data_IF_870790783619
#
_entry.id   IF_870790783619
#
_cell.length_a   1.000
_cell.length_b   1.000
_cell.length_c   1.000
_cell.angle_alpha   90.00
_cell.angle_beta   90.00
_cell.angle_gamma   90.00
#
_symmetry.space_group_name_H-M   'P 1'
#
loop_
_entity.id
_entity.type
_entity.pdbx_description
1 polymer ?
#
# COMPACT_ATOMS: atom_id res chain seq x y z
N UNK A 1 -4.56 26.76 0.69
CA UNK A 1 -5.34 25.54 0.27
C UNK A 1 -6.06 25.16 1.61
N UNK A 2 -7.28 25.84 1.99
CA UNK A 2 -7.52 25.33 3.30
C UNK A 2 -8.45 24.14 3.40
N UNK A 3 -8.05 23.45 2.75
CA UNK A 3 -8.82 21.81 2.34
C UNK A 3 -7.60 20.75 3.65
N UNK A 4 -7.87 20.58 4.93
CA UNK A 4 -6.86 20.42 5.59
C UNK A 4 -6.95 18.78 5.46
N UNK A 5 -7.97 18.01 5.09
CA UNK A 5 -8.67 16.62 4.81
C UNK A 5 -7.58 16.07 3.60
N UNK A 6 -7.53 17.32 2.60
CA UNK A 6 -6.92 16.76 1.27
C UNK A 6 -5.62 16.67 1.37
N UNK A 7 -5.27 17.72 2.26
CA UNK A 7 -2.98 18.00 2.91
C UNK A 7 -3.07 16.44 3.54
N UNK A 8 -3.89 15.82 4.62
CA UNK A 8 -3.69 14.94 5.02
C UNK A 8 -3.72 13.65 4.39
N UNK A 9 -4.36 13.59 3.35
CA UNK A 9 -4.11 12.54 2.73
C UNK A 9 -3.08 12.48 1.65
N UNK A 10 -2.83 13.38 1.19
CA UNK A 10 -1.40 13.88 -0.16
C UNK A 10 -0.44 13.33 0.78
N UNK A 11 -0.42 13.77 2.34
CA UNK A 11 0.92 13.44 2.85
C UNK A 11 0.80 11.45 3.34
N UNK A 12 -0.35 11.43 3.54
CA UNK A 12 0.02 10.01 4.17
C UNK A 12 -0.30 9.27 2.80
N UNK A 13 -0.77 9.41 1.56
CA UNK A 13 -0.51 8.88 0.11
C UNK A 13 1.07 8.52 -0.17
N UNK A 14 1.57 10.01 -0.22
CA UNK A 14 3.28 10.30 -0.43
C UNK A 14 3.90 9.69 0.59
N UNK A 15 3.91 9.22 1.90
CA UNK A 15 4.96 8.26 2.75
C UNK A 15 4.28 6.58 2.68
N UNK A 16 3.07 6.12 2.54
CA UNK A 16 2.82 5.30 1.90
C UNK A 16 3.70 5.12 0.62
N UNK A 17 3.34 5.76 -0.11
CA UNK A 17 3.86 5.02 -1.46
C UNK A 17 5.77 5.06 -1.73
N UNK A 18 6.13 6.00 -1.06
CA UNK A 18 7.78 5.90 -1.37
C UNK A 18 8.45 4.79 -0.27
N UNK A 19 7.45 4.49 1.21
CA UNK A 19 7.89 3.23 1.61
C UNK A 19 7.66 2.17 0.48
N UNK A 20 6.60 2.17 -0.18
CA UNK A 20 6.33 0.97 -1.01
C UNK A 20 7.20 0.85 -1.89
N UNK A 21 8.15 1.89 -2.21
CA UNK A 21 8.62 1.21 -3.40
C UNK A 21 10.23 1.16 -3.57
N UNK A 22 10.27 1.90 -2.37
CA UNK A 22 11.76 1.68 -1.51
C UNK A 22 11.48 -0.06 -0.93
N UNK A 23 10.57 -0.77 -0.43
CA UNK A 23 10.24 -2.09 0.34
C UNK A 23 10.11 -2.99 -1.32
N UNK A 24 9.42 -2.35 -2.09
CA UNK A 24 9.17 -3.43 -3.30
C UNK A 24 10.54 -3.82 -4.11
N UNK A 25 12.09 -2.35 -4.21
CA UNK A 25 13.24 -2.50 -4.41
C UNK A 25 13.86 -3.07 -3.48
N UNK A 26 14.33 -3.44 -2.40
CA UNK A 26 15.10 -3.92 -1.55
C UNK A 26 14.45 -5.37 -1.69
N UNK A 27 13.10 -5.41 -1.95
CA UNK A 27 12.68 -7.11 -1.71
C UNK A 27 13.25 -7.85 -2.42
N UNK A 28 13.17 -7.54 -4.04
CA UNK A 28 13.85 -8.36 -4.99
C UNK A 28 15.82 -8.25 -4.90
N UNK A 29 15.85 -7.31 -4.46
CA UNK A 29 17.83 -7.47 -3.67
C UNK A 29 17.66 -8.84 -2.97
N UNK A 30 17.08 -8.64 -1.93
CA UNK A 30 16.98 -9.44 -0.43
C UNK A 30 17.25 -10.73 -0.89
N UNK A 31 15.89 -10.83 -1.40
CA UNK A 31 15.53 -12.76 -2.11
C UNK A 31 16.39 -12.71 -2.96
N UNK A 32 17.10 -11.89 -3.63
CA UNK A 32 17.90 -12.53 -4.97
C UNK A 32 19.21 -13.41 -4.03
N UNK A 33 19.75 -12.37 -3.33
CA UNK A 33 21.20 -12.30 -2.22
C UNK A 33 20.91 -13.37 -1.29
N UNK A 34 19.88 -13.69 -0.70
CA UNK A 34 19.54 -14.95 0.32
C UNK A 34 19.01 -16.29 -0.61
N UNK A 35 18.17 -16.51 -1.25
CA UNK A 35 17.18 -17.62 -2.24
C UNK A 35 17.73 -18.00 -3.55
N UNK A 36 19.04 -17.18 -3.84
CA UNK A 36 19.27 -17.30 -5.42
C UNK A 36 19.49 -18.85 -6.24
N UNK A 37 19.35 -20.01 -5.24
CA UNK A 37 19.61 -21.16 -6.03
C UNK A 37 18.09 -21.34 -6.11
N UNK A 38 16.92 -20.90 -5.57
CA UNK A 38 15.82 -21.88 -6.17
C UNK A 38 15.23 -20.67 -7.63
N UNK A 39 15.31 -21.09 -8.93
CA UNK A 39 14.88 -20.57 -9.80
C UNK A 39 13.51 -20.46 -10.01
N UNK A 40 13.02 -21.12 -9.51
CA UNK A 40 11.36 -20.73 -9.40
C UNK A 40 10.68 -19.56 -8.37
N UNK A 41 11.68 -19.21 -7.30
CA UNK A 41 11.38 -18.47 -6.74
C UNK A 41 11.45 -16.64 -6.93
N UNK A 42 11.81 -16.28 -8.14
CA UNK A 42 12.14 -14.99 -8.63
C UNK A 42 10.68 -14.75 -9.56
N UNK A 43 9.88 -15.59 -9.77
CA UNK A 43 8.64 -15.82 -10.03
C UNK A 43 7.33 -15.40 -9.35
N UNK A 44 7.86 -16.43 -8.37
CA UNK A 44 6.95 -16.02 -6.98
C UNK A 44 7.18 -14.44 -6.33
N UNK A 45 8.60 -14.29 -6.32
CA UNK A 45 8.64 -12.88 -6.04
C UNK A 45 8.31 -11.96 -6.34
N UNK A 46 8.25 -11.96 -7.95
CA UNK A 46 7.44 -10.85 -8.55
C UNK A 46 5.79 -11.16 -8.65
N UNK A 47 5.12 -11.53 -7.95
CA UNK A 47 3.90 -12.34 -8.44
C UNK A 47 3.38 -12.25 -7.06
N UNK A 48 4.04 -12.60 -5.64
CA UNK A 48 3.67 -12.63 -4.32
C UNK A 48 3.22 -11.13 -3.85
N UNK A 49 3.24 -10.06 -4.28
CA UNK A 49 3.21 -8.79 -3.81
C UNK A 49 2.19 -8.07 -4.49
N UNK A 50 1.57 -8.91 -5.61
CA UNK A 50 0.13 -8.54 -6.44
C UNK A 50 -0.90 -9.53 -6.35
N UNK A 51 -0.62 -10.87 -5.72
CA UNK A 51 -1.83 -11.68 -5.39
C UNK A 51 -2.51 -11.14 -4.48
N UNK A 52 -1.85 -10.75 -3.49
CA UNK A 52 -3.33 -10.33 -2.14
C UNK A 52 -4.11 -9.22 -2.82
N UNK A 53 -3.32 -8.59 -3.29
CA UNK A 53 -4.50 -7.31 -3.85
C UNK A 53 -5.34 -7.66 -4.84
N UNK A 54 -5.04 -8.66 -5.93
CA UNK A 54 -6.14 -8.86 -6.91
C UNK A 54 -7.11 -9.69 -6.14
N UNK A 55 -6.78 -10.39 -5.01
CA UNK A 55 -7.86 -11.22 -4.65
C UNK A 55 -8.07 -10.75 -3.29
N UNK A 56 -8.03 -9.14 -3.07
CA UNK A 56 -8.72 -8.68 -2.17
C UNK A 56 -10.11 -7.73 -2.90
N UNK A 57 -9.21 -7.32 -3.93
CA UNK A 57 -10.89 -6.42 -4.47
C UNK A 57 -12.17 -6.46 -4.36
N UNK A 58 -12.49 -7.77 -4.41
CA UNK A 58 -13.90 -8.10 -4.55
C UNK A 58 -14.29 -8.16 -2.94
N UNK A 59 -13.31 -8.55 -1.84
CA UNK A 59 -14.16 -7.97 -0.83
C UNK A 59 -13.59 -6.65 -0.06
N UNK A 60 -13.42 -5.56 -0.95
CA UNK A 60 -12.76 -4.02 -0.20
C UNK A 60 -14.10 -3.85 -0.25
N UNK A 61 -15.10 -3.72 -1.03
CA UNK A 61 -16.57 -3.15 -0.85
C UNK A 61 -17.45 -3.06 0.03
N UNK A 62 -17.33 -4.98 0.87
CA UNK A 62 -18.17 -5.49 1.63
C UNK A 62 -17.25 -5.02 3.12
N UNK A 63 -16.08 -5.11 2.84
CA UNK A 63 -15.38 -4.87 4.02
C UNK A 63 -15.72 -3.11 4.03
N UNK A 64 -15.43 -2.20 3.16
CA UNK A 64 -15.89 -0.51 3.68
C UNK A 64 -16.97 -0.77 4.31
N UNK A 65 -18.25 -1.22 3.66
CA UNK A 65 -19.35 -1.09 4.01
C UNK A 65 -19.51 -1.36 5.53
N UNK A 66 -18.55 -2.31 6.07
CA UNK A 66 -18.78 -2.90 7.24
C UNK A 66 -18.21 -1.90 8.51
N UNK A 67 -16.90 -2.04 8.26
CA UNK A 67 -15.74 -1.21 8.98
C UNK A 67 -15.82 0.31 8.87
N UNK A 68 -16.31 0.58 7.73
CA UNK A 68 -15.67 2.52 7.58
C UNK A 68 -14.75 2.80 6.88
N UNK A 69 -14.67 3.88 6.20
CA UNK A 69 -13.36 3.95 5.09
C UNK A 69 -12.14 4.56 6.10
N UNK A 70 -12.16 4.74 7.02
CA UNK A 70 -10.97 5.47 8.12
C UNK A 70 -10.68 3.58 8.54
N UNK A 71 -11.37 3.18 8.55
CA UNK A 71 -10.45 1.46 9.62
C UNK A 71 -10.05 0.87 8.84
N UNK A 72 -10.98 0.72 7.60
CA UNK A 72 -10.24 0.51 6.89
C UNK A 72 -8.57 0.99 6.11
N UNK A 73 -8.58 2.32 6.30
CA UNK A 73 -7.26 2.25 6.01
C UNK A 73 -6.00 2.30 7.05
N UNK A 74 -6.55 2.66 8.30
CA UNK A 74 -5.77 2.78 9.40
C UNK A 74 -5.54 1.22 10.01
N UNK A 75 -6.19 -0.08 10.23
CA UNK A 75 -5.70 -0.91 10.82
C UNK A 75 -5.07 -2.08 9.72
N UNK A 76 -5.12 -1.64 8.37
CA UNK A 76 -4.21 -2.69 7.37
C UNK A 76 -3.19 -1.75 7.70
N UNK A 77 -2.96 -0.71 7.48
CA UNK A 77 -1.56 -0.11 7.70
C UNK A 77 -0.76 -0.45 8.68
N UNK A 78 -1.34 -0.42 10.10
CA UNK A 78 -0.59 -1.02 11.44
C UNK A 78 -0.38 -2.92 11.56
N UNK A 79 -1.17 -3.66 10.63
CA UNK A 79 -1.21 -4.81 9.93
C UNK A 79 -0.04 -4.95 9.36
N UNK A 80 0.50 -4.44 8.29
CA UNK A 80 1.63 -4.24 7.55
C UNK A 80 2.66 -3.61 8.56
N UNK A 81 2.86 -2.58 9.18
CA UNK A 81 3.65 -2.54 9.71
C UNK A 81 4.02 -3.72 11.11
N UNK A 82 3.87 -4.18 11.64
CA UNK A 82 3.34 -5.12 12.62
C UNK A 82 4.38 -6.68 11.80
N UNK A 83 3.83 -6.63 10.72
CA UNK A 83 4.52 -7.56 9.80
C UNK A 83 5.82 -7.48 9.38
N UNK A 84 6.01 -6.44 8.87
CA UNK A 84 7.60 -5.89 8.56
C UNK A 84 7.94 -5.79 9.51
N UNK A 85 7.64 -5.48 10.87
CA UNK A 85 8.85 -5.84 11.78
C UNK A 85 9.04 -7.01 12.76
N UNK A 86 7.78 -7.75 12.31
CA UNK A 86 8.49 -9.49 12.66
C UNK A 86 9.47 -9.81 11.77
N UNK A 87 9.03 -9.44 10.15
CA UNK A 87 10.24 -9.60 9.41
C UNK A 87 11.67 -9.47 9.89
N UNK A 88 11.82 -8.24 10.26
CA UNK A 88 13.44 -7.13 10.53
C UNK A 88 14.01 -8.53 11.65
N UNK A 89 12.99 -8.64 12.66
CA UNK A 89 13.47 -9.86 13.80
C UNK A 89 13.71 -11.38 13.92
N UNK A 90 13.17 -11.57 13.07
CA UNK A 90 12.88 -13.27 12.18
C UNK A 90 14.16 -13.31 11.41
N UNK A 91 15.14 -14.22 12.01
CA UNK A 91 15.79 -15.03 11.14
C UNK A 91 15.55 -15.66 10.62
N UNK A 92 15.60 -15.52 8.84
CA UNK A 92 14.83 -16.67 8.17
C UNK A 92 16.30 -17.91 7.93
N UNK A 93 15.66 -18.92 7.66
CA UNK A 93 16.59 -20.22 7.16
C UNK A 93 16.99 -20.22 5.75
N UNK A 94 17.97 -20.25 5.33
CA UNK A 94 18.54 -20.01 4.00
C UNK A 94 17.83 -21.07 3.38
N UNK A 95 16.97 -21.74 3.64
CA UNK A 95 16.26 -23.06 2.79
C UNK A 95 15.36 -22.67 2.25
N UNK A 96 14.32 -23.87 1.53
CA UNK A 96 13.55 -23.69 0.48
C UNK A 96 12.33 -22.64 1.15
N UNK A 97 12.13 -23.86 2.33
CA UNK A 97 11.47 -23.26 3.39
C UNK A 97 11.19 -21.64 3.71
N UNK A 98 12.52 -21.41 4.50
CA UNK A 98 12.76 -19.77 4.24
C UNK A 98 12.45 -18.68 3.09
N UNK A 99 11.96 -19.19 1.89
CA UNK A 99 12.40 -18.49 0.91
C UNK A 99 10.36 -18.36 0.84
N UNK A 100 9.74 -19.43 1.32
CA UNK A 100 8.10 -19.66 0.85
C UNK A 100 7.61 -18.71 2.00
N UNK A 101 8.07 -18.99 3.23
CA UNK A 101 7.62 -18.25 4.53
C UNK A 101 7.73 -16.67 4.31
N UNK A 102 9.19 -16.24 3.67
CA UNK A 102 9.39 -15.07 3.49
C UNK A 102 8.60 -14.26 2.73
N UNK A 103 8.41 -14.95 1.36
CA UNK A 103 7.05 -14.97 -0.03
C UNK A 103 5.77 -14.66 0.84
N UNK A 104 5.29 -15.11 2.02
CA UNK A 104 3.72 -15.85 2.47
C UNK A 104 4.24 -14.31 3.31
N UNK A 105 4.84 -13.91 4.11
CA UNK A 105 4.57 -12.51 4.94
C UNK A 105 4.76 -11.25 4.00
N UNK A 106 5.43 -11.11 3.01
CA UNK A 106 5.59 -10.17 2.37
C UNK A 106 4.66 -10.16 1.16
N UNK A 107 3.48 -10.90 1.03
CA UNK A 107 2.54 -11.04 0.67
C UNK A 107 1.45 -10.75 1.36
N UNK A 108 1.67 -10.95 2.49
CA UNK A 108 0.42 -10.33 3.35
C UNK A 108 0.78 -8.94 4.01
N UNK A 109 1.81 -8.25 3.94
CA UNK A 109 2.43 -7.12 4.30
C UNK A 109 1.61 -6.67 2.90
N UNK A 110 2.16 -6.69 2.14
CA UNK A 110 1.41 -5.86 0.19
C UNK A 110 0.05 -6.21 0.34
N UNK A 111 -0.30 -7.25 0.51
CA UNK A 111 -1.88 -7.43 0.48
C UNK A 111 -2.61 -6.12 1.47
N UNK A 112 -2.08 -5.62 3.15
CA UNK A 112 -2.46 -4.59 3.74
C UNK A 112 -2.11 -3.23 3.10
N UNK A 113 -1.35 -2.92 2.74
CA UNK A 113 -0.86 -1.63 1.91
C UNK A 113 -1.65 -2.23 0.84
N UNK A 114 -1.60 -3.11 -0.20
CA UNK A 114 -3.15 -2.80 -1.01
C UNK A 114 -4.54 -2.36 -0.40
N UNK A 115 -4.83 -2.83 0.37
CA UNK A 115 -6.26 -2.47 0.85
C UNK A 115 -6.03 -0.78 1.03
N UNK A 116 -5.42 0.24 1.58
CA UNK A 116 -5.11 1.47 1.64
C UNK A 116 -5.14 2.30 0.87
N UNK A 117 -4.50 1.45 -0.19
CA UNK A 117 -4.29 2.05 -1.80
C UNK A 117 -5.73 1.94 -2.46
N UNK A 118 -6.58 0.94 -2.36
CA UNK A 118 -7.95 0.83 -2.89
C UNK A 118 -8.99 2.07 -2.28
N UNK A 119 -8.39 1.98 -0.64
CA UNK A 119 -9.43 3.31 0.45
C UNK A 119 -9.04 4.89 -0.33
N UNK A 120 -7.91 4.80 -0.63
CA UNK A 120 -6.81 6.25 -1.07
C UNK A 120 -7.92 6.96 -2.11
N UNK A 121 -8.32 6.27 -3.11
CA UNK A 121 -9.03 6.77 -4.40
C UNK A 121 -10.83 7.13 -3.75
N UNK A 122 -10.64 6.52 -2.95
CA UNK A 122 -12.29 7.30 -2.05
C UNK A 122 -12.38 8.25 -1.45
N UNK A 123 -11.07 8.52 -0.43
CA UNK A 123 -10.95 9.40 -0.10
C UNK A 123 -10.29 10.78 -0.80
N UNK A 124 -9.74 10.59 -2.36
CA UNK A 124 -9.92 11.64 -3.17
C UNK A 124 -11.46 12.06 -3.45
N UNK A 125 -12.31 11.36 -3.57
CA UNK A 125 -13.34 11.80 -4.25
C UNK A 125 -14.13 12.79 -2.76
N UNK A 126 -14.25 12.34 -1.93
CA UNK A 126 -14.56 12.92 -0.56
C UNK A 126 -13.68 13.91 -0.20
N UNK A 127 -12.45 14.26 -0.53
CA UNK A 127 -11.77 15.81 -0.61
C UNK A 127 -12.45 16.31 -1.52
N UNK A 128 -12.39 16.14 -2.82
CA UNK A 128 -13.38 16.76 -3.48
C UNK A 128 -14.56 17.50 -3.05
N UNK A 129 -15.44 16.22 -2.71
CA UNK A 129 -16.72 16.53 -2.19
C UNK A 129 -16.74 17.45 -1.13
N UNK A 130 -15.90 17.86 -0.16
CA UNK A 130 -15.31 18.60 0.99
C UNK A 130 -14.93 20.00 0.49
N UNK A 131 -14.17 19.66 -0.40
CA UNK A 131 -14.19 21.19 -1.29
C UNK A 131 -15.24 21.95 -1.99
N UNK A 132 -15.93 21.21 -2.48
CA UNK A 132 -17.11 21.87 -3.20
C UNK A 132 -17.88 22.55 -2.14
N UNK A 133 -18.60 21.78 -0.45
CA UNK A 133 -19.03 22.37 0.30
C UNK A 133 -18.14 23.89 0.84
N UNK A 134 -17.37 23.74 1.08
CA UNK A 134 -16.41 25.00 1.86
C UNK A 134 -16.12 26.59 0.90
N UNK A 135 -16.54 25.88 -0.70
CA UNK A 135 -15.83 26.71 -1.66
C UNK A 135 -17.00 27.46 -2.27
N UNK A 136 -18.03 26.64 -2.74
CA UNK A 136 -19.41 26.18 -3.42
C UNK A 136 -18.95 25.95 -5.05
N UNK A 137 -17.60 25.98 -5.12
CA UNK A 137 -17.19 25.20 -6.84
C UNK A 137 -16.68 23.97 -6.66
N UNK A 138 -16.77 22.97 -7.28
CA UNK A 138 -16.15 22.12 -7.53
C UNK A 138 -15.01 21.69 -8.39
N UNK A 139 -14.17 21.59 -7.98
CA UNK A 139 -12.58 21.84 -8.41
C UNK A 139 -12.16 20.40 -8.23
N UNK A 140 -12.91 19.53 -8.99
CA UNK A 140 -12.25 18.34 -9.06
C UNK A 140 -10.30 18.27 -9.95
N UNK A 141 -10.55 19.10 -10.85
CA UNK A 141 -8.95 19.22 -11.80
C UNK A 141 -7.91 19.48 -11.33
N UNK A 142 -8.26 20.57 -9.60
CA UNK A 142 -7.06 20.91 -8.94
C UNK A 142 -6.87 20.05 -8.19
N UNK A 143 -7.32 19.30 -7.35
CA UNK A 143 -7.76 18.21 -6.32
C UNK A 143 -6.89 16.93 -7.11
N UNK A 144 -7.10 16.58 -8.15
CA UNK A 144 -6.79 15.25 -9.10
C UNK A 144 -5.17 15.59 -9.46
N UNK A 145 -4.71 17.11 -9.63
CA UNK A 145 -3.37 17.52 -10.08
C UNK A 145 -2.49 17.05 -9.08
N UNK A 146 -3.10 17.87 -7.74
CA UNK A 146 -2.09 17.89 -6.45
C UNK A 146 -1.74 16.33 -6.44
N UNK A 147 -2.65 15.73 -5.98
CA UNK A 147 -2.91 14.55 -5.89
C UNK A 147 -1.82 13.85 -6.66
N UNK A 148 -1.91 13.87 -8.07
CA UNK A 148 -0.78 13.19 -9.12
C UNK A 148 0.61 13.76 -9.19
N UNK A 149 0.90 14.85 -9.08
CA UNK A 149 2.01 15.31 -8.42
C UNK A 149 2.67 14.82 -7.13
N UNK A 150 1.78 14.36 -6.04
CA UNK A 150 2.31 13.80 -4.71
C UNK A 150 2.47 12.62 -4.99
N UNK A 151 1.88 11.67 -5.97
CA UNK A 151 2.61 10.42 -6.16
C UNK A 151 4.06 10.30 -7.32
N UNK A 152 3.60 10.97 -8.12
CA UNK A 152 4.92 11.42 -8.98
C UNK A 152 5.71 11.57 -8.15
N UNK A 153 6.27 12.62 -7.21
CA UNK A 153 6.74 12.80 -6.33
C UNK A 153 7.43 11.75 -5.31
N UNK A 154 6.47 10.70 -5.44
CA UNK A 154 6.93 9.87 -4.40
C UNK A 154 7.37 8.70 -5.20
N UNK A 155 7.24 8.74 -5.60
CA UNK A 155 7.79 7.85 -7.36
C UNK A 155 9.15 7.90 -7.89
N UNK A 156 9.28 9.39 -7.43
CA UNK A 156 11.03 10.00 -8.10
C UNK A 156 12.12 9.48 -7.39
#
# INVERSE_FOLDING_TARGET
MKNRPAIGMCLASFAQLACFMTIMTMFQYVFQCLFQEYGYGLFWAALSPRLPMVLLIPFVSKLTKRFGKKEMSVWPMIGAIVILLVMLFVDFPRNETGGWIYLALMGLANGCTGLFTLATWSFVADAVDYQEMQTGRREEGTVYAIYSFVRKAAQA
#
